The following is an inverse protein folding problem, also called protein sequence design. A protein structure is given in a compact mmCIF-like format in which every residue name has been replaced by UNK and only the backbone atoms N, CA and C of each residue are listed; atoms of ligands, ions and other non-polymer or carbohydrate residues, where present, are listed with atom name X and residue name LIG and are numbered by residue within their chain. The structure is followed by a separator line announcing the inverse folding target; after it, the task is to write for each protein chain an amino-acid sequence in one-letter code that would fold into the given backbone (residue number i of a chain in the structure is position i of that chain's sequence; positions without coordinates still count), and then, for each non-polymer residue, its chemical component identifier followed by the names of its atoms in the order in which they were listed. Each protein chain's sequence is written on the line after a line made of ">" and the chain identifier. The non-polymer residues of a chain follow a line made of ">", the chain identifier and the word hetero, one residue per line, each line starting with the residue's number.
data_IF_183206430393
#
_entry.id   IF_183206430393
#
_cell.length_a   1.000
_cell.length_b   1.000
_cell.length_c   1.000
_cell.angle_alpha   90.00
_cell.angle_beta   90.00
_cell.angle_gamma   90.00
#
_symmetry.space_group_name_H-M   'P 1'
#
loop_
_entity.id
_entity.type
_entity.pdbx_description
1 polymer ?
#
# COMPACT_ATOMS: atom_id res chain seq x y z
N UNK A 1 -4.25 2.70 -8.22
CA UNK A 1 -3.46 2.88 -7.07
C UNK A 1 -2.89 2.07 -6.55
N UNK A 2 -3.13 0.54 -5.84
CA UNK A 2 -2.49 -0.65 -6.20
C UNK A 2 -1.54 -0.88 -6.92
N UNK A 3 -1.61 -0.95 -8.27
CA UNK A 3 -1.29 -1.22 -9.29
C UNK A 3 0.36 -0.08 -9.55
N UNK A 4 0.36 0.87 -9.35
CA UNK A 4 1.72 2.04 -9.20
C UNK A 4 2.33 1.90 -8.08
N UNK A 5 1.85 1.17 -6.92
CA UNK A 5 2.69 0.39 -6.06
C UNK A 5 3.38 -1.06 -6.14
N UNK A 6 2.34 -1.61 -7.00
CA UNK A 6 3.18 -2.90 -7.55
C UNK A 6 4.16 -3.01 -8.20
N UNK A 7 4.34 -1.36 -9.08
CA UNK A 7 5.30 -1.50 -10.39
C UNK A 7 5.90 -0.66 -9.73
N UNK A 8 5.98 0.35 -8.88
CA UNK A 8 7.09 0.56 -8.08
C UNK A 8 8.21 -0.74 -7.62
N UNK A 9 7.84 -1.37 -6.98
CA UNK A 9 8.24 -2.53 -6.21
C UNK A 9 9.26 -2.96 -7.93
N UNK A 10 8.62 -3.65 -8.71
CA UNK A 10 8.94 -4.32 -9.72
C UNK A 10 10.35 -3.36 -10.43
N UNK A 11 10.22 -2.29 -10.82
CA UNK A 11 11.23 -1.32 -11.02
C UNK A 11 12.30 -0.79 -10.32
N UNK A 12 11.86 -0.64 -9.08
CA UNK A 12 13.48 -1.28 -8.47
C UNK A 12 14.22 -2.78 -8.32
N UNK A 13 13.37 -3.63 -8.24
CA UNK A 13 13.82 -5.02 -8.94
C UNK A 13 14.61 -4.79 -10.19
N UNK A 14 14.21 -4.47 -11.42
CA UNK A 14 14.76 -4.42 -12.53
C UNK A 14 15.82 -3.55 -12.54
N UNK A 15 15.68 -2.24 -11.83
CA UNK A 15 17.51 -1.40 -11.62
C UNK A 15 17.56 -2.36 -10.74
N UNK A 16 17.86 -3.10 -9.92
CA UNK A 16 18.73 -3.93 -8.99
C UNK A 16 19.64 -4.96 -9.89
N UNK A 17 18.76 -5.53 -10.86
CA UNK A 17 19.34 -6.14 -12.31
C UNK A 17 20.41 -5.67 -12.51
N UNK A 18 20.58 -4.26 -12.22
CA UNK A 18 21.14 -3.28 -13.29
C UNK A 18 22.97 -3.46 -12.21
N UNK A 19 22.92 -4.02 -11.26
CA UNK A 19 24.42 -3.65 -10.16
C UNK A 19 25.50 -4.67 -10.53
N UNK A 20 26.57 -4.06 -10.13
CA UNK A 20 27.92 -5.66 -10.71
C UNK A 20 27.71 -6.62 -10.09
N UNK A 21 26.66 -7.13 -9.11
CA UNK A 21 26.75 -8.63 -8.43
C UNK A 21 24.94 -8.75 -8.67
N UNK A 22 24.16 -8.64 -9.98
CA UNK A 22 23.12 -8.82 -10.25
C UNK A 22 21.99 -9.97 -9.74
N UNK A 23 22.80 -11.44 -9.79
CA UNK A 23 22.34 -12.69 -9.42
C UNK A 23 22.60 -13.09 -7.92
N UNK A 24 23.89 -12.42 -7.08
CA UNK A 24 23.23 -12.26 -5.70
C UNK A 24 21.60 -11.35 -4.93
N UNK A 25 22.01 -10.20 -5.78
CA UNK A 25 21.47 -9.07 -5.93
C UNK A 25 19.39 -9.30 -5.74
N UNK A 26 19.47 -9.97 -6.93
CA UNK A 26 18.47 -10.16 -7.50
C UNK A 26 17.74 -11.78 -6.79
N UNK A 27 18.73 -12.64 -6.59
CA UNK A 27 18.10 -13.55 -5.22
C UNK A 27 18.18 -13.13 -4.07
N UNK A 28 18.89 -12.57 -3.06
CA UNK A 28 18.40 -12.11 -2.04
C UNK A 28 16.83 -11.21 -2.04
N UNK A 29 16.85 -10.29 -2.62
CA UNK A 29 15.65 -9.05 -3.01
C UNK A 29 14.77 -10.47 -3.53
N UNK A 30 14.35 -11.34 -4.49
CA UNK A 30 13.51 -11.99 -4.35
C UNK A 30 12.93 -12.75 -3.35
N UNK A 31 13.81 -13.44 -2.79
CA UNK A 31 13.82 -14.12 -1.66
C UNK A 31 12.93 -13.10 -0.31
N UNK A 32 13.58 -12.00 -0.30
CA UNK A 32 12.90 -10.51 0.66
C UNK A 32 11.21 -10.83 0.00
N UNK A 33 11.18 -10.36 -0.87
CA UNK A 33 9.88 -10.17 -1.56
C UNK A 33 8.86 -11.43 -1.72
N UNK A 34 9.22 -12.22 -1.49
CA UNK A 34 8.43 -13.51 -1.62
C UNK A 34 8.01 -13.64 0.04
N UNK A 35 9.01 -13.13 1.26
CA UNK A 35 8.38 -12.67 2.28
C UNK A 35 7.16 -12.11 2.62
N UNK A 36 7.59 -10.89 2.05
CA UNK A 36 7.12 -9.89 1.93
C UNK A 36 5.76 -9.74 1.54
N UNK A 37 5.42 -10.58 0.43
CA UNK A 37 4.62 -10.85 -0.24
C UNK A 37 3.79 -11.41 0.60
N UNK A 38 4.04 -12.52 1.06
CA UNK A 38 3.38 -13.27 1.89
C UNK A 38 2.12 -12.51 2.95
N UNK A 39 2.70 -11.86 3.72
CA UNK A 39 2.97 -10.65 5.14
C UNK A 39 2.08 -10.01 4.08
N UNK A 40 2.37 -9.44 3.05
CA UNK A 40 1.25 -8.24 2.63
C UNK A 40 0.15 -8.58 2.42
N UNK A 41 -0.66 -10.12 2.64
CA UNK A 41 -1.98 -10.40 2.42
C UNK A 41 -2.55 -9.98 3.35
N UNK A 42 -2.02 -9.95 4.80
CA UNK A 42 -2.69 -9.34 5.98
C UNK A 42 -3.03 -8.14 5.95
N UNK A 43 -2.44 -7.06 5.65
CA UNK A 43 -2.15 -5.72 4.63
C UNK A 43 -3.28 -5.55 3.82
N UNK A 44 -3.46 -6.47 3.19
CA UNK A 44 -5.03 -6.21 1.98
C UNK A 44 -6.14 -6.82 2.67
N UNK A 45 -6.05 -7.84 3.18
CA UNK A 45 -7.37 -7.93 4.60
C UNK A 45 -7.82 -6.73 5.22
N UNK A 46 -6.71 -6.18 6.19
CA UNK A 46 -6.82 -4.55 6.70
C UNK A 46 -6.84 -3.69 5.98
N UNK A 47 -6.54 -3.80 4.65
CA UNK A 47 -7.01 -2.28 3.71
C UNK A 47 -8.46 -2.71 3.03
N UNK A 48 -9.21 -3.90 2.94
CA UNK A 48 -10.35 -3.77 2.51
C UNK A 48 -11.39 -3.84 3.53
N UNK A 49 -10.86 -4.35 4.81
CA UNK A 49 -11.54 -3.98 6.27
C UNK A 49 -11.87 -2.38 6.49
N UNK A 50 -10.75 -1.80 6.36
CA UNK A 50 -10.66 0.05 6.45
C UNK A 50 -11.91 0.43 5.45
N UNK A 51 -11.58 0.04 3.92
CA UNK A 51 -12.56 0.43 3.19
C UNK A 51 -14.12 0.23 3.56
N UNK A 52 -14.57 -1.04 3.82
CA UNK A 52 -15.66 -1.34 3.89
C UNK A 52 -16.38 -0.33 5.22
N UNK A 53 -15.80 -0.94 6.27
CA UNK A 53 -15.98 0.19 7.47
C UNK A 53 -16.51 1.50 7.45
N UNK A 54 -14.64 2.17 6.66
CA UNK A 54 -15.61 4.00 6.55
C UNK A 54 -16.25 3.99 5.52
N UNK A 55 -16.12 3.77 4.31
CA UNK A 55 -17.83 3.82 3.06
C UNK A 55 -18.65 3.52 4.51
N UNK A 56 -19.11 2.47 4.95
CA UNK A 56 -20.60 2.19 5.80
C UNK A 56 -20.83 3.17 6.45
N UNK A 57 -19.85 3.57 7.29
CA UNK A 57 -19.96 4.84 8.66
C UNK A 57 -19.89 6.13 7.91
N UNK A 58 -19.31 6.42 6.70
CA UNK A 58 -19.46 7.71 6.15
C UNK A 58 -21.02 7.27 5.58
N UNK A 59 -21.14 6.64 4.64
CA UNK A 59 -22.45 6.66 3.69
C UNK A 59 -23.59 6.37 5.33
N UNK A 60 -23.74 6.34 6.20
CA UNK A 60 -24.68 6.13 7.17
C UNK A 60 -24.73 7.27 8.15
N UNK A 61 -23.93 8.45 7.81
CA UNK A 61 -24.00 9.82 8.16
C UNK A 61 -23.27 9.95 9.84
N UNK A 62 -22.38 8.94 9.87
CA UNK A 62 -21.80 9.13 11.35
C UNK A 62 -20.50 9.48 11.43
N UNK A 63 -20.03 10.52 11.08
CA UNK A 63 -18.92 11.07 11.14
C UNK A 63 -17.04 10.37 12.15
N UNK A 64 -17.91 10.52 13.42
CA UNK A 64 -17.58 10.10 14.59
C UNK A 64 -16.82 8.06 14.86
N UNK A 65 -17.98 7.51 13.86
CA UNK A 65 -17.35 6.06 13.82
C UNK A 65 -16.64 5.94 13.21
N UNK A 66 -16.62 6.91 11.65
CA UNK A 66 -15.96 7.07 10.72
C UNK A 66 -14.01 7.04 10.98
N UNK A 67 -14.27 7.60 11.92
CA UNK A 67 -12.68 8.19 11.91
C UNK A 67 -12.43 7.42 13.41
N UNK A 68 -13.18 7.20 14.35
CA UNK A 68 -12.96 5.95 15.17
C UNK A 68 -12.18 4.70 14.59
N UNK A 69 -12.87 4.62 13.60
CA UNK A 69 -12.94 3.24 12.76
C UNK A 69 -11.46 3.15 11.80
N UNK A 70 -11.16 4.02 11.57
CA UNK A 70 -9.85 4.73 10.93
C UNK A 70 -8.45 4.44 12.14
N UNK A 71 -8.67 4.89 13.20
CA UNK A 71 -7.72 4.75 14.25
C UNK A 71 -7.59 3.17 14.57
N UNK A 72 -8.63 2.94 15.05
CA UNK A 72 -8.62 1.43 15.13
C UNK A 72 -7.82 0.50 14.06
N UNK A 73 -8.49 0.54 13.23
CA UNK A 73 -8.06 -0.43 12.00
C UNK A 73 -6.49 -0.68 11.73
N UNK A 74 -6.24 0.89 11.65
CA UNK A 74 -4.95 1.49 11.76
C UNK A 74 -4.02 1.01 13.07
N UNK A 75 -4.61 0.58 13.92
CA UNK A 75 -3.47 0.35 15.16
C UNK A 75 -3.46 -0.89 15.45
N UNK A 76 -4.32 -1.41 15.26
CA UNK A 76 -4.33 -3.23 15.25
C UNK A 76 -3.53 -3.47 13.88
N UNK A 77 -3.76 -2.82 12.93
CA UNK A 77 -2.96 -3.59 11.42
C UNK A 77 -1.40 -3.52 11.85
N UNK A 78 -1.10 -2.20 12.63
CA UNK A 78 0.11 -1.64 12.91
C UNK A 78 1.08 -2.57 14.17
N UNK A 79 0.27 -3.16 14.95
CA UNK A 79 0.13 -3.99 16.05
C UNK A 79 0.76 -5.34 15.36
N UNK A 80 0.14 -5.62 14.30
CA UNK A 80 0.53 -7.58 13.53
C UNK A 80 1.51 -6.53 13.05
N UNK A 81 1.51 -6.47 12.08
CA UNK A 81 2.92 -5.62 11.01
C UNK A 81 4.06 -5.53 12.17
N UNK A 82 4.30 -4.82 13.64
CA UNK A 82 5.10 -4.98 14.46
C UNK A 82 5.31 -6.62 15.05
N UNK A 83 4.35 -7.01 14.92
CA UNK A 83 4.95 -8.65 15.72
C UNK A 83 5.46 -9.57 14.32
N UNK A 84 5.05 -9.11 13.31
CA UNK A 84 5.84 -9.58 11.74
C UNK A 84 6.70 -9.49 11.56
N UNK A 85 7.26 -8.39 11.22
CA UNK A 85 8.37 -7.50 11.47
C UNK A 85 9.56 -8.37 12.73
N UNK A 86 8.91 -8.29 14.00
CA UNK A 86 9.85 -8.71 14.96
C UNK A 86 10.06 -10.64 14.81
N UNK A 87 9.20 -11.51 14.21
CA UNK A 87 9.88 -12.67 14.06
C UNK A 87 10.58 -12.70 12.90
N UNK A 88 10.04 -11.86 11.97
CA UNK A 88 11.21 -11.85 10.92
C UNK A 88 12.46 -11.20 11.14
N UNK A 89 12.87 -10.15 12.21
CA UNK A 89 14.08 -10.17 12.54
C UNK A 89 14.65 -10.91 14.02
N UNK A 90 14.05 -11.77 14.20
CA UNK A 90 14.36 -13.00 15.26
C UNK A 90 14.76 -14.11 14.33
N UNK A 91 14.30 -14.16 13.40
CA UNK A 91 14.56 -15.61 12.29
C UNK A 91 15.66 -14.98 11.02
N UNK A 92 16.19 -13.65 11.09
CA UNK A 92 16.86 -13.40 9.75
C UNK A 92 17.86 -13.86 9.38
N UNK A 93 18.13 -15.00 9.74
CA UNK A 93 19.52 -15.79 9.70
C UNK A 93 19.14 -17.49 9.43
N UNK A 94 17.44 -17.71 9.23
CA UNK A 94 17.37 -18.83 9.35
C UNK A 94 16.28 -18.89 8.31
N UNK A 95 15.70 -18.03 8.04
CA UNK A 95 14.29 -17.73 6.98
C UNK A 95 14.76 -17.55 5.60
N UNK A 96 15.58 -17.31 5.07
CA UNK A 96 16.30 -17.64 4.17
C UNK A 96 16.80 -18.90 3.41
N UNK A 97 16.83 -20.26 4.08
CA UNK A 97 16.98 -21.05 3.75
C UNK A 97 15.71 -22.41 3.68
N UNK A 98 14.56 -21.48 3.92
CA UNK A 98 13.21 -21.83 3.36
C UNK A 98 13.12 -21.67 1.34
N UNK A 99 14.70 -20.20 0.95
CA UNK A 99 14.54 -20.03 -0.50
C UNK A 99 15.47 -20.33 -1.01
N UNK A 100 16.66 -20.71 -0.50
CA UNK A 100 17.62 -21.02 -1.13
C UNK A 100 18.78 -21.90 -0.07
N UNK A 101 19.77 -22.67 -0.45
CA UNK A 101 20.40 -23.47 0.00
C UNK A 101 21.96 -22.89 0.51
N UNK A 102 22.29 -21.79 -0.57
CA UNK A 102 23.72 -21.15 -0.60
C UNK A 102 24.04 -20.04 0.16
N UNK A 103 24.92 -20.30 0.95
CA UNK A 103 25.18 -19.46 2.26
C UNK A 103 25.54 -17.75 1.51
N UNK A 104 26.07 -17.44 0.71
CA UNK A 104 26.33 -16.45 0.09
C UNK A 104 24.51 -15.20 0.03
N UNK A 105 23.59 -16.50 -0.55
CA UNK A 105 22.44 -15.76 -0.56
C UNK A 105 21.87 -15.71 0.43
N UNK A 106 21.99 -16.35 1.63
CA UNK A 106 21.14 -16.58 2.78
C UNK A 106 22.12 -15.47 3.94
N UNK A 107 23.10 -14.85 3.70
CA UNK A 107 24.04 -14.10 4.29
C UNK A 107 23.22 -12.50 3.77
N UNK A 108 23.29 -12.50 2.57
CA UNK A 108 22.85 -11.25 1.73
C UNK A 108 21.19 -10.99 2.37
N UNK A 109 20.35 -12.19 2.27
CA UNK A 109 19.13 -11.89 2.82
C UNK A 109 19.03 -11.54 4.48
N UNK A 110 19.90 -12.29 5.00
CA UNK A 110 19.92 -11.44 6.97
C UNK A 110 20.52 -10.32 6.85
N UNK A 111 21.51 -9.58 5.84
CA UNK A 111 21.64 -8.42 6.06
C UNK A 111 20.75 -7.25 5.41
N UNK A 112 19.45 -7.50 4.58
CA UNK A 112 18.55 -7.18 3.84
C UNK A 112 16.87 -7.30 5.22
N UNK A 113 16.98 -8.15 5.94
CA UNK A 113 15.73 -8.71 7.10
C UNK A 113 16.09 -7.28 7.88
N UNK A 114 17.06 -6.25 8.19
CA UNK A 114 16.25 -5.38 8.43
C UNK A 114 15.39 -4.01 8.03
N UNK A 115 15.88 -4.14 6.70
CA UNK A 115 15.56 -3.56 5.76
C UNK A 115 13.56 -3.79 5.55
N UNK A 116 13.50 -5.26 5.10
CA UNK A 116 12.25 -5.94 5.29
C UNK A 116 11.85 -5.91 6.54
N UNK A 117 12.37 -5.86 7.45
CA UNK A 117 11.59 -5.44 8.82
C UNK A 117 10.59 -4.34 8.84
N UNK A 118 11.40 -3.23 8.57
CA UNK A 118 11.25 -1.35 8.04
C UNK A 118 10.14 -1.43 7.05
N UNK A 119 9.77 -2.10 6.04
CA UNK A 119 8.93 -2.79 5.34
C UNK A 119 7.71 -2.95 5.52
N UNK A 120 7.96 -3.63 6.07
CA UNK A 120 6.17 -4.87 7.04
C UNK A 120 5.77 -3.56 7.61
N UNK A 121 6.32 -2.93 8.74
CA UNK A 121 6.23 -1.97 9.67
C UNK A 121 5.17 -0.54 8.42
N UNK A 122 5.53 -0.19 7.28
CA UNK A 122 5.23 0.49 6.84
C UNK A 122 4.35 -0.25 6.03
N UNK A 123 4.32 -1.25 5.44
CA UNK A 123 3.45 -1.79 4.89
C UNK A 123 1.96 -2.41 6.13
N UNK A 124 1.91 -2.55 7.36
CA UNK A 124 1.57 -2.35 8.15
C UNK A 124 0.34 -1.17 8.29
N UNK A 125 0.80 -0.23 8.17
CA UNK A 125 -0.03 1.55 8.04
C UNK A 125 -0.76 1.81 6.97
N UNK A 126 0.11 1.63 5.79
CA UNK A 126 0.08 2.52 4.43
C UNK A 126 -1.08 1.41 3.54
N UNK A 127 -1.33 0.51 3.30
CA UNK A 127 -2.08 -0.21 3.16
C UNK A 127 -3.81 0.07 4.05
N UNK A 128 -3.38 0.21 4.85
CA UNK A 128 -4.86 0.80 5.65
C UNK A 128 -5.56 1.97 5.19
N UNK A 129 -4.39 2.85 5.26
CA UNK A 129 -4.41 4.46 4.53
C UNK A 129 -5.24 4.48 3.05
N UNK A 130 -4.53 3.56 2.49
CA UNK A 130 -5.40 3.45 1.18
C UNK A 130 -6.44 2.70 1.29
N UNK A 131 -6.87 1.95 1.73
CA UNK A 131 -8.41 1.26 1.98
C UNK A 131 -9.34 2.60 2.41
N UNK A 132 -8.80 3.11 3.89
CA UNK A 132 -9.46 4.56 3.90
C UNK A 132 -9.91 5.76 2.99
N UNK A 133 -8.81 5.50 2.13
CA UNK A 133 -8.81 6.69 1.12
C UNK A 133 -9.87 6.26 -0.26
N UNK A 134 -9.46 5.05 -0.31
CA UNK A 134 -11.02 4.58 -0.79
C UNK A 134 -12.56 4.33 -0.57
N UNK A 135 -12.42 4.19 0.73
CA UNK A 135 -13.58 4.10 1.18
C UNK A 135 -14.45 5.71 1.54
N UNK A 136 -13.50 6.60 1.25
CA UNK A 136 -13.95 8.03 1.51
C UNK A 136 -13.95 8.60 0.21
N UNK A 137 -13.51 7.90 -0.82
CA UNK A 137 -13.22 7.89 -2.46
C UNK A 137 -11.95 9.03 -3.07
N UNK A 138 -11.20 9.09 -2.50
CA UNK A 138 -10.04 9.87 -2.18
C UNK A 138 -8.14 9.34 -3.35
N UNK A 139 -9.34 8.00 -4.19
CA UNK A 139 -8.50 7.22 -4.80
C UNK A 139 -7.03 8.00 -6.09
N UNK A 140 -8.44 9.15 -6.67
CA UNK A 140 -7.46 9.94 -7.14
C UNK A 140 -6.59 10.86 -6.45
N UNK A 141 -6.54 11.61 -5.51
CA UNK A 141 -5.54 12.11 -4.62
C UNK A 141 -4.15 11.24 -4.46
N UNK A 142 -4.88 10.17 -3.86
CA UNK A 142 -3.61 9.19 -3.28
C UNK A 142 -3.22 8.67 -4.53
N UNK A 143 -3.72 8.23 -6.35
CA UNK A 143 -3.00 8.29 -6.87
C UNK A 143 -1.60 9.28 -7.54
N UNK A 144 -1.81 10.24 -7.68
CA UNK A 144 -1.10 11.17 -7.87
C UNK A 144 -0.12 11.65 -6.43
N UNK A 145 -0.05 11.46 -5.18
CA UNK A 145 0.40 11.27 -4.50
C UNK A 145 1.87 10.36 -4.25
N UNK A 146 0.92 9.06 -4.87
CA UNK A 146 1.92 7.67 -4.85
C UNK A 146 3.00 7.49 -6.60
N UNK A 147 2.27 8.89 -7.38
CA UNK A 147 3.49 8.90 -8.50
C UNK A 147 4.38 9.51 -7.94
N UNK A 148 4.09 11.21 -7.26
CA UNK A 148 5.52 11.59 -6.66
C UNK A 148 6.18 11.17 -5.64
N UNK A 149 5.70 10.31 -5.10
CA UNK A 149 6.47 9.86 -3.65
C UNK A 149 7.49 8.97 -4.70
N UNK A 150 6.94 7.87 -5.09
CA UNK A 150 7.26 6.10 -5.68
C UNK A 150 8.02 6.87 -7.23
N UNK A 151 7.75 7.22 -8.15
CA UNK A 151 8.54 7.77 -9.22
C UNK A 151 9.00 8.56 -9.21
N UNK A 152 8.78 10.33 -8.55
CA UNK A 152 9.38 10.93 -9.05
C UNK A 152 10.35 11.25 -7.70
N UNK A 153 10.73 10.86 -6.51
CA UNK A 153 11.55 11.00 -5.00
C UNK A 153 12.30 9.74 -4.90
N UNK A 154 11.31 7.99 -4.88
CA UNK A 154 11.67 7.10 -4.35
C UNK A 154 12.66 6.47 -5.33
N UNK A 155 12.53 6.21 -6.67
CA UNK A 155 13.31 5.93 -7.65
C UNK A 155 14.81 6.40 -7.52
N UNK A 156 14.57 8.06 -8.19
CA UNK A 156 15.66 8.61 -8.28
C UNK A 156 16.92 8.37 -6.86
N UNK A 157 16.19 8.40 -5.65
CA UNK A 157 16.64 8.52 -4.21
C UNK A 157 17.61 7.37 -4.37
N UNK A 158 16.75 6.21 -4.84
CA UNK A 158 17.22 4.31 -4.82
C UNK A 158 18.28 4.10 -6.15
N UNK A 159 18.16 4.87 -6.88
CA UNK A 159 19.35 4.86 -7.93
C UNK A 159 20.82 5.48 -7.11
N UNK A 160 20.56 6.85 -7.00
CA UNK A 160 21.78 7.47 -6.19
C UNK A 160 22.51 6.88 -5.53
N UNK A 161 21.45 6.29 -4.62
CA UNK A 161 22.13 5.41 -3.26
C UNK A 161 22.80 3.84 -3.36
N UNK A 162 22.13 3.77 -4.54
CA UNK A 162 22.39 2.11 -5.20
C UNK A 162 24.02 1.87 -5.93
N UNK A 163 23.80 3.35 -6.78
CA UNK A 163 24.93 3.23 -8.02
C UNK A 163 25.51 4.45 -7.60
N UNK A 164 25.43 5.50 -7.48
CA UNK A 164 26.48 7.05 -6.90
C UNK A 164 27.21 6.18 -5.52
N UNK A 165 26.60 6.40 -4.66
CA UNK A 165 27.22 5.90 -3.62
C UNK A 165 27.78 4.55 -3.40
N UNK A 166 27.51 3.65 -4.19
CA UNK A 166 27.86 2.45 -3.93
C UNK A 166 27.42 1.43 -2.48
N UNK A 167 26.37 1.94 -2.44
CA UNK A 167 25.63 1.09 -1.44
C UNK A 167 24.35 -0.45 -2.14
N UNK A 168 24.98 -0.16 -2.98
CA UNK A 168 24.17 -1.68 -4.15
C UNK A 168 22.75 -1.67 -3.44
N UNK A 169 22.09 -2.69 -3.74
CA UNK A 169 21.08 -3.58 -2.85
C UNK A 169 20.22 -2.82 -2.07
N UNK A 170 21.13 -2.89 -0.95
CA UNK A 170 20.31 -1.94 0.59
C UNK A 170 20.01 -0.50 -0.12
N UNK A 171 21.32 0.37 -1.23
CA UNK A 171 20.63 1.91 -1.30
C UNK A 171 19.63 1.39 -2.02
N UNK A 172 19.53 0.50 -2.87
CA UNK A 172 17.59 0.55 -3.70
C UNK A 172 16.93 0.39 -3.04
N UNK A 173 16.30 -0.54 -2.03
CA UNK A 173 15.78 -0.58 -0.96
C UNK A 173 15.65 0.56 -0.10
N UNK A 174 16.74 1.22 0.56
CA UNK A 174 16.59 2.76 1.30
C UNK A 174 15.85 3.63 0.70
N UNK A 175 15.79 3.70 -0.99
CA UNK A 175 14.99 4.87 -1.87
C UNK A 175 13.77 4.41 -1.68
N UNK A 176 13.53 2.88 -1.83
CA UNK A 176 12.24 2.08 -1.61
C UNK A 176 11.28 2.83 -0.06
N UNK A 177 12.41 2.33 0.99
CA UNK A 177 11.49 2.77 2.10
C UNK A 177 11.56 4.54 2.17
N UNK A 178 12.31 5.15 1.87
CA UNK A 178 12.22 6.38 1.69
C UNK A 178 10.63 6.54 0.95
N UNK A 179 10.75 6.72 -0.41
CA UNK A 179 9.23 6.70 -1.01
C UNK A 179 8.11 6.16 -0.43
N UNK A 180 8.22 5.29 0.06
CA UNK A 180 7.03 4.31 0.93
C UNK A 180 6.75 5.79 2.21
N UNK A 181 7.80 5.45 2.84
CA UNK A 181 7.50 6.75 4.09
C UNK A 181 6.71 7.84 4.16
N UNK A 182 7.70 8.62 2.86
CA UNK A 182 6.77 9.80 2.51
C UNK A 182 5.50 9.83 1.84
N UNK A 183 5.11 8.63 1.34
CA UNK A 183 3.81 8.98 0.95
C UNK A 183 2.72 8.33 2.10
N UNK A 184 3.14 7.68 3.04
CA UNK A 184 2.86 7.09 3.81
C UNK A 184 2.31 8.32 5.37
N UNK A 185 3.12 9.28 5.41
CA UNK A 185 3.02 9.92 6.15
C UNK A 185 2.64 11.47 5.32
N UNK A 186 2.61 11.34 4.18
CA UNK A 186 1.69 12.51 3.61
C UNK A 186 0.37 11.84 3.73
N UNK A 187 -0.41 10.64 3.50
CA UNK A 187 -1.28 10.40 3.47
C UNK A 187 -2.15 10.02 5.50
N UNK A 188 -1.20 9.86 6.23
CA UNK A 188 -1.47 10.12 7.42
C UNK A 188 -1.60 11.54 7.82
N UNK A 189 -1.02 12.37 7.58
CA UNK A 189 -1.23 13.83 7.69
C UNK A 189 -2.87 14.24 7.27
N UNK A 190 -3.22 14.19 5.99
CA UNK A 190 -4.04 13.75 4.73
C UNK A 190 -5.13 13.67 6.34
N UNK A 191 -5.20 12.46 6.52
CA UNK A 191 -6.40 11.31 7.11
C UNK A 191 -6.19 12.22 8.83
N UNK A 192 -5.30 12.75 9.52
CA UNK A 192 -5.97 13.61 10.22
C UNK A 192 -6.03 14.46 10.51
N UNK A 193 -6.19 15.72 9.13
CA UNK A 193 -6.40 16.69 8.95
C UNK A 193 -7.86 16.67 8.57
N UNK A 194 -8.38 15.34 8.49
CA UNK A 194 -10.03 15.28 7.64
C UNK A 194 -10.85 15.70 8.42
N UNK A 195 -11.82 16.53 7.88
CA UNK A 195 -12.50 17.02 8.30
C UNK A 195 -13.91 15.76 8.30
N UNK A 196 -14.40 15.44 8.91
CA UNK A 196 -15.00 13.57 8.85
C UNK A 196 -16.69 14.38 8.60
N UNK A 197 -17.28 15.47 9.29
CA UNK A 197 -18.08 15.87 8.79
C UNK A 197 -18.40 16.29 7.64
N UNK A 198 -17.63 16.94 6.97
CA UNK A 198 -17.38 17.38 5.48
C UNK A 198 -17.44 16.43 4.42
N UNK A 199 -16.62 15.40 4.98
CA UNK A 199 -16.35 14.19 3.94
C UNK A 199 -18.00 13.48 4.16
N UNK A 200 -18.64 13.22 5.17
CA UNK A 200 -19.63 12.44 5.43
C UNK A 200 -21.16 13.44 4.57
N UNK A 201 -20.79 14.79 4.17
CA UNK A 201 -21.66 15.64 3.34
C UNK A 201 -21.33 15.41 2.05
N UNK A 202 -20.14 15.04 1.62
CA UNK A 202 -19.61 14.86 0.42
C UNK A 202 -19.84 13.45 -0.18
N UNK A 203 -20.01 12.72 0.86
CA UNK A 203 -20.28 11.63 0.18
C UNK A 203 -22.35 11.54 0.06
N UNK A 204 -22.62 12.45 1.05
CA UNK A 204 -24.10 12.32 1.09
C UNK A 204 -24.63 12.97 -0.99
N UNK A 205 -23.92 13.96 -1.03
CA UNK A 205 -23.68 14.76 -2.40
C UNK A 205 -23.60 13.60 -3.51
N UNK A 206 -22.56 13.18 -3.11
CA UNK A 206 -21.89 11.94 -4.09
C UNK A 206 -23.15 10.93 -4.27
N UNK A 207 -24.19 10.48 -3.49
CA UNK A 207 -25.29 9.63 -3.56
C UNK A 207 -26.27 10.30 -4.09
N UNK A 208 -27.02 11.40 -3.87
CA UNK A 208 -27.42 12.50 -4.22
C UNK A 208 -27.66 12.61 -5.80
N UNK A 209 -26.76 12.78 -6.21
CA UNK A 209 -26.36 12.91 -7.91
C UNK A 209 -26.56 11.21 -8.53
N UNK A 210 -26.05 10.46 -7.35
CA UNK A 210 -26.20 9.11 -8.10
C UNK A 210 -27.64 8.66 -8.45
N UNK A 211 -28.63 9.17 -7.37
CA UNK A 211 -29.76 8.48 -7.83
C UNK A 211 -30.78 9.61 -9.00
N UNK A 212 -30.14 10.77 -9.14
CA UNK A 212 -30.53 11.70 -10.15
C UNK A 212 -30.45 11.07 -11.17
N UNK A 213 -29.26 10.68 -11.33
CA UNK A 213 -28.88 9.75 -12.80
C UNK A 213 -29.89 8.39 -12.83
N UNK A 214 -29.72 7.58 -11.68
CA UNK A 214 -30.17 6.25 -11.80
C UNK A 214 -32.05 6.24 -12.23
N UNK A 215 -32.73 7.45 -11.65
CA UNK A 215 -33.99 7.48 -11.92
C UNK A 215 -34.24 7.21 -13.71
N UNK A 216 -33.88 8.34 -14.28
CA UNK A 216 -34.22 8.67 -15.66
C UNK A 216 -33.32 7.05 -16.46
N UNK A 217 -32.56 6.51 -16.15
CA UNK A 217 -32.08 5.43 -17.18
C UNK A 217 -33.38 4.40 -16.62
N UNK A 218 -33.42 4.08 -15.23
CA UNK A 218 -34.68 2.75 -14.69
C UNK A 218 -35.66 3.05 -15.53
N UNK A 219 -36.24 4.26 -15.96
CA UNK A 219 -37.38 4.62 -16.49
C UNK A 219 -37.32 4.64 -18.32
N UNK A 220 -35.65 4.16 -19.07
CA UNK A 220 -35.42 4.04 -20.39
C UNK A 220 -35.51 2.96 -20.26
N UNK A 221 -34.89 2.16 -19.53
CA UNK A 221 -34.97 0.26 -18.88
C UNK A 221 -36.48 -0.25 -19.09
N UNK A 222 -37.49 0.32 -18.07
CA UNK A 222 -39.25 0.11 -18.61
C UNK A 222 -39.14 0.10 -19.93
N UNK A 223 -39.18 1.24 -20.55
CA UNK A 223 -39.94 1.71 -21.85
C UNK A 223 -39.28 0.66 -22.61
N UNK A 224 -38.56 0.13 -22.37
CA UNK A 224 -37.41 -0.36 -23.81
C UNK A 224 -37.96 -2.20 -23.41
N UNK A 225 -38.24 -2.32 -22.12
CA UNK A 225 -38.74 -3.47 -21.83
C UNK A 225 -40.16 -4.14 -22.30
N UNK A 226 -41.00 -3.08 -22.11
CA UNK A 226 -42.73 -2.97 -22.29
C UNK A 226 -42.16 -2.67 -24.04
N UNK A 227 -41.36 -2.41 -25.20
CA UNK A 227 -41.32 -2.43 -26.64
C UNK A 227 -40.62 -3.99 -27.22
N UNK A 228 -40.07 -4.53 -26.40
CA UNK A 228 -39.93 -6.08 -26.38
C UNK A 228 -40.89 -7.29 -26.24
N UNK A 229 -41.21 -6.97 -25.36
CA UNK A 229 -42.19 -7.65 -24.27
C UNK A 229 -43.85 -7.98 -25.31
N UNK A 230 -43.96 -6.97 -26.19
CA UNK A 230 -45.15 -6.85 -27.20
C UNK A 230 -44.58 -7.36 -28.39
#
# INVERSE_FOLDING_TARGET
>A
MLCLETWYFQVLVLVAGLLENPELALAALSACMSVSGLMFMVSIGFNAAASVRVSNEIGAGHPKSAAFSVVVVTLVSFIVAAIEAAVILSQRHVISYIFTEGEAVANAVSELSPFLAVTLLLNGVQPVLSGVAVGCGWQAFVAYVNIGCYYVVGIPIGCVLGFTFKLGVKGIWAGMIGGTAMQTLILLWVTFRTDWIKEVENAKKRLDKSEEIKEPLLKVEEIYDERIGK
#
